data_IF_522836087137
#
_entry.id   IF_522836087137
#
_cell.length_a   1.000
_cell.length_b   1.000
_cell.length_c   1.000
_cell.angle_alpha   90.00
_cell.angle_beta   90.00
_cell.angle_gamma   90.00
#
_symmetry.space_group_name_H-M   'P 1'
#
loop_
_entity.id
_entity.type
_entity.pdbx_description
1 polymer ?
#
# COMPACT_ATOMS: atom_id res chain seq x y z
N UNK A 1 11.03 9.60 18.68
CA UNK A 1 11.11 9.84 17.34
C UNK A 1 9.80 10.99 16.77
N UNK A 2 10.15 12.13 16.44
CA UNK A 2 9.13 13.09 16.25
C UNK A 2 7.95 12.77 15.16
N UNK A 3 6.52 12.74 15.30
CA UNK A 3 5.71 12.34 14.13
C UNK A 3 5.80 13.77 13.00
N UNK A 4 6.10 13.47 11.78
CA UNK A 4 5.80 14.99 11.20
C UNK A 4 4.42 14.69 10.53
N UNK A 5 3.65 15.47 10.74
CA UNK A 5 2.53 15.97 9.90
C UNK A 5 2.41 16.31 8.12
N UNK A 6 2.49 16.21 7.21
CA UNK A 6 2.64 16.38 6.05
C UNK A 6 0.95 16.82 5.29
N UNK A 7 1.14 17.94 5.28
CA UNK A 7 -0.41 18.15 4.37
C UNK A 7 0.03 17.97 3.00
N UNK A 8 -1.69 18.32 2.89
CA UNK A 8 -1.59 17.47 1.50
C UNK A 8 -1.35 18.42 0.00
N UNK A 9 -0.62 19.77 0.31
CA UNK A 9 -0.24 20.14 -0.54
C UNK A 9 1.43 19.67 -0.85
N UNK A 10 2.00 19.44 0.37
CA UNK A 10 3.18 19.31 0.42
C UNK A 10 3.82 17.86 -0.75
N UNK A 11 2.94 16.64 0.10
CA UNK A 11 2.71 15.50 -0.38
C UNK A 11 2.21 15.67 -1.92
N UNK A 12 1.37 16.13 -2.62
CA UNK A 12 1.35 16.46 -3.85
C UNK A 12 2.69 17.55 -4.68
N UNK A 13 3.30 17.98 -3.99
CA UNK A 13 4.42 18.80 -4.19
C UNK A 13 5.68 17.92 -4.69
N UNK A 14 5.71 16.75 -3.87
CA UNK A 14 6.53 15.82 -3.92
C UNK A 14 6.17 14.59 -5.02
N UNK A 15 4.87 14.90 -4.91
CA UNK A 15 5.06 13.43 -6.55
C UNK A 15 4.67 14.39 -8.11
N UNK A 16 4.84 15.83 -7.65
CA UNK A 16 4.59 16.54 -8.83
C UNK A 16 6.18 16.99 -9.09
N UNK A 17 7.23 17.30 -8.09
CA UNK A 17 8.64 17.14 -8.07
C UNK A 17 9.37 16.59 -9.07
N UNK A 18 8.80 14.91 -8.75
CA UNK A 18 9.50 13.78 -9.05
C UNK A 18 8.80 13.63 -10.54
N UNK A 19 7.70 13.84 -10.67
CA UNK A 19 6.94 14.00 -11.93
C UNK A 19 7.61 14.90 -13.01
N UNK A 20 7.49 16.34 -12.58
CA UNK A 20 7.83 17.23 -13.24
C UNK A 20 8.89 17.61 -13.66
N UNK A 21 10.27 16.90 -13.90
CA UNK A 21 11.49 16.72 -14.27
C UNK A 21 11.83 15.79 -15.47
N UNK A 22 10.23 15.11 -15.76
CA UNK A 22 10.65 14.06 -16.75
C UNK A 22 9.24 14.61 -17.67
N UNK A 23 9.80 15.68 -18.67
CA UNK A 23 9.44 16.33 -19.72
C UNK A 23 9.40 15.17 -21.27
N UNK A 24 9.83 13.98 -20.70
CA UNK A 24 9.74 13.41 -21.69
C UNK A 24 9.90 12.14 -22.09
N UNK A 25 9.11 11.09 -20.93
CA UNK A 25 9.15 9.79 -21.25
C UNK A 25 8.69 8.90 -20.55
N UNK A 26 8.31 8.00 -20.35
CA UNK A 26 7.69 6.60 -19.27
C UNK A 26 9.19 6.09 -18.60
N UNK A 27 8.65 6.44 -17.30
CA UNK A 27 10.06 6.42 -16.65
C UNK A 27 9.88 4.48 -16.02
N UNK A 28 11.34 4.15 -16.31
CA UNK A 28 11.35 2.66 -15.77
C UNK A 28 11.22 2.77 -14.39
N UNK A 29 11.22 1.69 -13.36
CA UNK A 29 10.90 1.62 -12.20
C UNK A 29 13.06 1.01 -11.77
N UNK A 30 13.86 0.74 -12.97
CA UNK A 30 15.05 0.67 -12.86
C UNK A 30 15.78 1.82 -12.92
N UNK A 31 15.41 3.10 -13.86
CA UNK A 31 15.87 4.29 -13.75
C UNK A 31 15.45 5.26 -12.76
N UNK A 32 14.39 4.93 -11.96
CA UNK A 32 13.87 6.05 -10.41
C UNK A 32 15.35 6.21 -9.54
N UNK A 33 15.62 5.34 -8.99
CA UNK A 33 16.75 5.62 -7.96
C UNK A 33 17.81 6.48 -8.78
N UNK A 34 18.50 6.45 -9.28
CA UNK A 34 19.39 7.49 -10.29
C UNK A 34 18.41 8.87 -10.22
N UNK A 35 17.12 8.68 -10.74
CA UNK A 35 16.67 10.49 -11.32
C UNK A 35 16.44 11.07 -10.08
N UNK A 36 15.51 10.33 -8.86
CA UNK A 36 16.04 10.77 -7.13
C UNK A 36 16.74 11.47 -7.10
N UNK A 37 17.71 10.47 -7.02
CA UNK A 37 19.06 10.94 -6.58
C UNK A 37 19.84 12.49 -7.36
N UNK A 38 19.18 12.66 -8.85
CA UNK A 38 19.46 13.81 -9.84
C UNK A 38 18.87 14.54 -9.28
N UNK A 39 17.92 14.93 -8.26
CA UNK A 39 16.97 15.94 -8.21
C UNK A 39 17.82 16.95 -7.32
N UNK A 40 18.21 18.45 -8.09
CA UNK A 40 19.18 18.76 -6.93
C UNK A 40 18.65 19.48 -5.94
N UNK A 41 19.04 18.74 -4.67
CA UNK A 41 19.09 19.51 -2.98
C UNK A 41 19.27 20.74 -2.47
N UNK A 42 18.74 21.33 -2.84
CA UNK A 42 18.66 22.86 -2.41
C UNK A 42 18.21 22.77 -0.49
N UNK A 43 19.50 22.00 0.33
CA UNK A 43 19.12 22.16 1.35
C UNK A 43 17.56 21.78 2.32
N UNK A 44 18.23 20.27 2.93
CA UNK A 44 16.31 19.84 3.51
C UNK A 44 15.27 20.62 3.26
N UNK A 45 14.81 19.78 2.30
CA UNK A 45 13.58 19.87 1.79
C UNK A 45 13.35 18.12 2.31
N UNK A 46 11.79 17.99 2.25
CA UNK A 46 10.57 17.46 2.37
C UNK A 46 11.26 16.21 1.97
N UNK A 47 11.63 16.60 0.47
CA UNK A 47 12.10 15.00 -0.18
C UNK A 47 13.67 14.93 0.43
N UNK A 48 14.53 15.45 0.68
CA UNK A 48 15.61 15.17 0.91
C UNK A 48 15.57 14.36 2.20
N UNK A 49 14.71 14.71 3.26
CA UNK A 49 14.29 13.97 4.58
C UNK A 49 14.06 12.63 4.20
N UNK A 50 12.89 12.43 3.46
CA UNK A 50 12.83 11.39 2.79
C UNK A 50 13.37 10.36 2.81
N UNK A 51 14.28 10.81 1.71
CA UNK A 51 15.23 9.72 0.67
C UNK A 51 16.30 9.88 1.43
N UNK A 52 17.15 10.79 2.45
CA UNK A 52 18.26 10.58 3.22
C UNK A 52 18.34 10.05 4.96
N UNK A 53 16.94 9.83 5.06
CA UNK A 53 16.66 8.64 6.04
C UNK A 53 16.42 9.48 7.28
N UNK A 54 16.06 10.71 6.97
CA UNK A 54 15.54 11.90 7.97
C UNK A 54 13.97 11.47 8.64
N UNK A 55 13.37 11.01 7.84
CA UNK A 55 11.75 11.07 7.83
C UNK A 55 11.51 9.29 7.89
N UNK A 56 11.10 8.83 8.96
CA UNK A 56 10.70 7.57 9.62
C UNK A 56 9.32 7.61 9.57
N UNK A 57 8.19 8.46 9.90
CA UNK A 57 6.74 8.53 9.62
C UNK A 57 6.32 9.92 8.99
N UNK A 58 5.37 8.75 8.10
CA UNK A 58 3.94 10.18 7.37
C UNK A 58 2.69 9.92 7.84
N UNK A 59 2.05 11.13 8.16
CA UNK A 59 0.62 11.44 8.68
C UNK A 59 0.00 12.33 7.99
N UNK A 60 -0.75 12.05 6.86
CA UNK A 60 -1.38 13.21 6.08
C UNK A 60 -3.28 12.64 5.74
N UNK A 61 -4.03 14.14 5.72
CA UNK A 61 -5.15 13.93 5.37
C UNK A 61 -5.38 13.97 3.79
N UNK A 62 -4.23 13.67 3.09
CA UNK A 62 -4.44 13.61 1.55
C UNK A 62 -5.38 12.65 1.18
N UNK A 63 -6.32 13.06 0.40
CA UNK A 63 -7.12 12.82 -0.67
C UNK A 63 -6.94 11.83 -1.93
N UNK A 64 -5.63 12.14 -2.68
CA UNK A 64 -5.43 11.67 -3.39
C UNK A 64 -3.69 11.62 -4.06
N UNK A 65 -3.12 10.62 -3.90
CA UNK A 65 -1.97 9.97 -3.31
C UNK A 65 -1.36 9.69 -4.62
N UNK A 66 -0.40 10.33 -5.79
CA UNK A 66 -0.01 10.28 -7.52
C UNK A 66 1.08 9.65 -7.04
N UNK A 67 1.41 8.98 -8.19
CA UNK A 67 2.21 7.86 -8.70
C UNK A 67 3.44 8.36 -7.79
N UNK A 68 4.16 7.34 -7.61
CA UNK A 68 5.69 7.45 -7.23
C UNK A 68 5.64 8.48 -5.33
N UNK A 69 5.03 8.99 -4.49
CA UNK A 69 5.02 9.75 -3.92
C UNK A 69 5.50 9.52 -2.87
N UNK A 70 5.81 7.93 -2.64
CA UNK A 70 6.60 7.38 -1.62
C UNK A 70 7.83 6.70 -1.81
N UNK A 71 7.95 6.12 -3.22
CA UNK A 71 8.46 5.20 -3.78
C UNK A 71 9.98 5.68 -3.28
N UNK A 72 10.94 4.51 -3.23
CA UNK A 72 12.23 4.24 -2.73
C UNK A 72 12.38 5.10 -1.15
N UNK A 73 11.63 5.73 -0.45
CA UNK A 73 11.37 6.17 0.53
C UNK A 73 12.16 5.18 2.02
N UNK A 74 13.18 4.62 1.57
CA UNK A 74 14.28 3.81 2.29
C UNK A 74 14.22 3.74 3.86
N UNK A 75 13.95 5.28 4.15
CA UNK A 75 13.54 5.18 5.65
C UNK A 75 12.63 5.50 6.28
N UNK A 76 11.15 5.22 5.45
CA UNK A 76 9.65 5.40 6.14
C UNK A 76 9.56 4.01 6.91
N UNK A 77 9.34 4.01 8.31
CA UNK A 77 8.25 2.33 8.93
C UNK A 77 7.12 2.68 8.86
N UNK A 78 6.27 4.17 8.90
CA UNK A 78 5.17 4.13 9.38
C UNK A 78 4.60 5.46 8.69
N UNK A 79 3.46 5.03 7.80
CA UNK A 79 2.79 5.76 6.23
C UNK A 79 1.49 5.65 7.38
N UNK A 80 0.17 6.81 7.63
CA UNK A 80 -1.08 6.88 8.10
C UNK A 80 -1.38 7.73 7.09
N UNK A 81 -2.25 7.29 5.84
CA UNK A 81 -3.40 8.04 5.33
C UNK A 81 -4.90 7.80 5.23
N UNK A 82 -5.18 7.95 6.66
CA UNK A 82 -6.74 7.64 6.74
C UNK A 82 -7.30 8.23 5.72
N UNK A 83 -7.71 9.77 4.74
CA UNK A 83 -8.49 9.67 4.09
C UNK A 83 -7.78 10.01 2.32
N UNK A 84 -7.30 8.86 2.50
CA UNK A 84 -7.00 8.71 1.25
C UNK A 84 -7.96 7.46 0.75
N UNK A 85 -8.33 8.03 -0.59
CA UNK A 85 -9.12 7.88 -1.55
C UNK A 85 -8.90 6.90 -2.74
N UNK A 86 -7.44 7.27 -2.98
CA UNK A 86 -6.99 7.00 -4.44
C UNK A 86 -5.65 7.02 -4.21
N UNK A 87 -4.88 5.60 -4.60
CA UNK A 87 -3.30 5.92 -4.69
C UNK A 87 -3.26 4.77 -6.38
N UNK A 88 -2.38 6.41 -6.62
CA UNK A 88 -1.87 5.62 -8.21
C UNK A 88 -0.70 4.58 -8.08
N UNK A 89 -0.34 4.07 -9.06
CA UNK A 89 0.90 3.22 -9.28
C UNK A 89 1.83 3.51 -8.78
N UNK A 90 2.70 2.22 -8.75
CA UNK A 90 4.12 2.62 -8.00
C UNK A 90 4.54 3.47 -6.52
N UNK A 91 3.43 3.47 -5.82
CA UNK A 91 3.28 4.49 -4.29
C UNK A 91 4.07 4.12 -3.28
N UNK A 92 4.26 2.51 -3.47
CA UNK A 92 4.85 2.16 -2.29
C UNK A 92 5.58 0.94 -2.69
N UNK A 93 6.51 1.73 -3.86
CA UNK A 93 7.33 0.63 -4.50
C UNK A 93 8.62 1.10 -4.12
N UNK A 94 9.46 0.09 -3.50
CA UNK A 94 10.81 0.08 -2.82
C UNK A 94 10.78 1.07 -1.60
N UNK A 95 9.88 0.73 -0.52
CA UNK A 95 9.99 1.22 1.27
C UNK A 95 10.11 -0.12 2.30
N UNK A 96 11.41 -0.95 1.76
CA UNK A 96 11.53 -1.93 2.26
C UNK A 96 11.71 -2.06 4.29
N UNK A 97 11.81 -1.09 4.84
CA UNK A 97 11.33 -0.78 6.15
C UNK A 97 10.04 -0.34 6.36
N UNK A 98 9.04 -0.15 5.72
CA UNK A 98 7.89 -0.32 6.12
C UNK A 98 7.11 -0.83 7.26
N UNK A 99 6.94 -1.01 7.89
CA UNK A 99 5.88 -1.69 9.11
C UNK A 99 4.97 -1.58 9.32
N UNK A 100 4.16 -0.04 9.34
CA UNK A 100 2.66 0.06 9.11
C UNK A 100 2.54 0.89 8.10
N UNK A 101 0.95 0.70 7.39
CA UNK A 101 0.19 1.13 6.67
C UNK A 101 -0.80 1.21 6.73
N UNK A 102 -1.29 2.46 6.92
CA UNK A 102 -3.20 3.03 7.17
C UNK A 102 -3.06 3.56 6.39
N UNK A 103 -4.40 2.57 5.22
CA UNK A 103 -5.07 3.40 4.12
C UNK A 103 -6.25 2.70 3.90
N UNK A 104 -7.42 3.09 4.61
CA UNK A 104 -8.85 2.59 5.18
C UNK A 104 -9.89 3.23 4.05
N UNK A 105 -9.18 3.83 3.84
CA UNK A 105 -10.34 4.97 2.15
C UNK A 105 -10.02 4.33 0.91
N UNK A 106 -8.88 3.69 0.83
CA UNK A 106 -8.83 3.71 -0.45
C UNK A 106 -9.34 2.56 -1.37
N UNK A 107 -9.99 2.48 -2.26
CA UNK A 107 -11.18 2.05 -3.07
C UNK A 107 -10.06 1.34 -4.31
N UNK A 108 -9.08 1.86 -4.58
CA UNK A 108 -8.25 0.90 -5.83
C UNK A 108 -7.26 0.75 -5.72
N UNK A 109 -6.56 -0.02 -5.70
CA UNK A 109 -4.90 -0.75 -5.75
C UNK A 109 -5.04 -0.95 -7.37
N UNK A 110 -4.20 0.30 -7.89
CA UNK A 110 -3.25 0.07 -9.01
C UNK A 110 -2.11 -1.19 -9.08
N UNK A 111 -1.29 -1.10 -10.65
CA UNK A 111 -0.13 -2.03 -10.39
C UNK A 111 0.80 -1.55 -9.76
N UNK A 112 1.61 -2.53 -9.29
CA UNK A 112 3.28 -1.88 -8.93
C UNK A 112 2.76 -1.09 -7.65
N UNK A 113 1.65 -1.02 -6.78
CA UNK A 113 1.32 -0.68 -5.49
C UNK A 113 2.33 -0.44 -4.31
N UNK A 114 2.67 -1.79 -3.87
CA UNK A 114 3.03 -2.71 -2.62
C UNK A 114 4.39 -3.06 -3.24
N UNK A 115 5.22 -2.98 -4.18
CA UNK A 115 6.13 -3.72 -4.89
C UNK A 115 7.63 -2.95 -3.55
N UNK A 116 7.83 -4.51 -3.12
CA UNK A 116 8.90 -4.92 -1.97
C UNK A 116 8.51 -3.74 -0.56
N UNK A 117 7.47 -4.21 -0.14
CA UNK A 117 7.01 -3.35 1.01
C UNK A 117 7.60 -4.31 2.30
N UNK A 118 7.66 -4.15 3.79
CA UNK A 118 7.72 -5.27 4.51
C UNK A 118 6.99 -5.07 5.82
N UNK A 119 5.97 -4.41 5.54
CA UNK A 119 4.54 -4.74 6.26
C UNK A 119 4.36 -5.81 5.97
N UNK A 120 3.91 -7.24 7.42
CA UNK A 120 3.00 -8.19 7.81
C UNK A 120 1.90 -8.27 7.67
N UNK A 121 1.41 -7.34 7.63
CA UNK A 121 -0.29 -7.07 7.83
C UNK A 121 -0.81 -5.99 6.62
N UNK A 122 -1.93 -5.98 6.52
CA UNK A 122 -2.10 -5.24 5.64
C UNK A 122 -3.93 -4.97 5.53
N UNK A 123 -4.73 -4.28 5.95
CA UNK A 123 -6.24 -4.27 5.84
C UNK A 123 -6.91 -3.30 4.71
N UNK A 124 -6.99 -3.61 4.39
CA UNK A 124 -7.92 -2.78 3.03
C UNK A 124 -9.23 -3.01 3.34
N UNK A 125 -10.10 -2.02 4.11
CA UNK A 125 -10.98 -2.16 4.44
C UNK A 125 -12.39 -1.43 2.91
N UNK A 126 -11.50 -0.20 2.38
CA UNK A 126 -12.40 -0.75 1.74
C UNK A 126 -12.50 -0.61 -0.17
N UNK A 127 -11.24 -1.15 -0.19
CA UNK A 127 -10.81 -2.02 -1.81
C UNK A 127 -12.02 -2.51 -2.12
N UNK A 128 -12.21 -2.36 -3.55
CA UNK A 128 -13.19 -3.09 -4.31
C UNK A 128 -12.47 -3.18 -5.59
N UNK A 129 -11.17 -3.21 -5.90
CA UNK A 129 -10.32 -3.52 -6.94
C UNK A 129 -9.06 -3.78 -6.60
N UNK A 130 -8.29 -4.75 -7.10
CA UNK A 130 -6.86 -4.85 -7.45
C UNK A 130 -6.68 -5.09 -8.75
N UNK A 131 -5.54 -4.12 -8.75
CA UNK A 131 -5.35 -3.99 -10.78
C UNK A 131 -4.33 -5.40 -10.83
N UNK A 132 -4.17 -4.96 -12.29
CA UNK A 132 -3.48 -6.08 -12.79
C UNK A 132 -2.22 -6.63 -13.24
N UNK A 133 -1.17 -6.31 -12.55
CA UNK A 133 -0.07 -6.84 -11.86
C UNK A 133 0.80 -6.49 -10.77
N UNK A 134 1.64 -7.47 -10.49
CA UNK A 134 2.53 -7.10 -9.32
C UNK A 134 2.04 -6.32 -8.16
N UNK A 135 1.19 -6.38 -7.35
CA UNK A 135 0.54 -5.10 -6.90
C UNK A 135 1.67 -5.27 -5.51
N UNK A 136 1.82 -7.53 -5.15
CA UNK A 136 2.43 -7.15 -3.96
C UNK A 136 4.14 -8.18 -4.54
N UNK A 137 4.26 -7.90 -5.52
CA UNK A 137 5.96 -8.31 -6.01
C UNK A 137 6.67 -7.91 -4.67
N UNK A 138 7.80 -9.28 -4.08
CA UNK A 138 8.66 -8.83 -2.96
C UNK A 138 8.33 -8.66 -1.78
N UNK A 139 6.93 -8.95 -1.86
CA UNK A 139 6.15 -8.46 -0.45
C UNK A 139 6.41 -10.02 0.56
N UNK A 140 7.68 -10.69 0.74
CA UNK A 140 8.13 -11.90 1.34
C UNK A 140 7.29 -11.72 3.00
N UNK A 141 7.54 -10.18 3.49
CA UNK A 141 6.97 -10.74 5.56
C UNK A 141 5.42 -10.30 5.33
N UNK A 142 4.94 -10.26 4.05
CA UNK A 142 3.16 -10.15 4.23
C UNK A 142 2.14 -11.21 4.38
N UNK A 143 2.18 -11.40 5.49
CA UNK A 143 1.33 -12.97 6.30
C UNK A 143 -0.21 -12.34 5.80
N UNK A 144 -0.85 -11.20 6.27
CA UNK A 144 -1.99 -11.03 6.26
C UNK A 144 -2.64 -9.77 5.96
N UNK A 145 -3.49 -10.57 4.81
CA UNK A 145 -4.27 -9.01 4.51
C UNK A 145 -5.87 -9.55 4.51
N UNK A 146 -6.31 -8.37 4.62
CA UNK A 146 -7.58 -8.57 5.48
C UNK A 146 -8.65 -7.41 4.68
N UNK A 147 -9.93 -7.75 3.82
CA UNK A 147 -10.40 -7.31 3.03
C UNK A 147 -12.35 -6.90 3.46
N UNK A 148 -12.21 -5.87 3.87
CA UNK A 148 -13.33 -5.34 4.42
C UNK A 148 -14.24 -5.60 3.52
N UNK A 149 -14.46 -5.44 2.20
CA UNK A 149 -15.36 -5.90 1.28
C UNK A 149 -14.72 -6.74 -0.10
N UNK A 150 -16.15 -7.46 -0.78
CA UNK A 150 -15.57 -7.78 -1.79
C UNK A 150 -14.61 -7.02 -2.64
N UNK A 151 -14.09 -7.72 -3.24
CA UNK A 151 -12.96 -7.16 -4.36
C UNK A 151 -12.65 -7.92 -5.95
N UNK A 152 -12.93 -6.78 -6.83
CA UNK A 152 -12.11 -7.64 -8.10
C UNK A 152 -10.77 -8.15 -8.06
N UNK A 153 -10.05 -9.03 -8.63
CA UNK A 153 -8.53 -9.47 -8.96
C UNK A 153 -8.33 -9.51 -10.57
N UNK A 154 -7.54 -8.60 -11.02
CA UNK A 154 -7.66 -8.14 -12.20
C UNK A 154 -6.62 -9.65 -13.13
N UNK A 155 -5.44 -9.88 -12.15
CA UNK A 155 -5.86 -11.11 -12.28
C UNK A 155 -4.42 -11.54 -11.11
N UNK A 156 -4.09 -13.24 -11.17
CA UNK A 156 -3.61 -14.01 -10.17
C UNK A 156 -1.71 -13.27 -9.57
N UNK A 157 -1.31 -12.81 -11.08
CA UNK A 157 0.11 -12.17 -11.14
C UNK A 157 0.05 -10.76 -9.71
N UNK A 158 -1.27 -10.19 -9.77
CA UNK A 158 -1.59 -9.51 -8.63
C UNK A 158 -0.83 -9.41 -7.43
N UNK A 159 -1.23 -11.05 -7.18
CA UNK A 159 -0.88 -11.34 -5.63
C UNK A 159 0.57 -12.28 -5.52
N UNK A 160 1.43 -12.24 -6.78
CA UNK A 160 2.83 -12.82 -6.83
C UNK A 160 3.71 -11.89 -6.41
N UNK A 161 4.06 -12.42 -5.28
CA UNK A 161 5.44 -12.30 -3.98
C UNK A 161 5.03 -11.59 -2.85
N UNK A 162 4.08 -12.20 -2.42
CA UNK A 162 3.25 -12.22 -1.13
C UNK A 162 2.27 -13.36 -1.14
N UNK A 163 3.50 -14.68 -2.06
CA UNK A 163 2.89 -15.82 -1.73
C UNK A 163 2.88 -16.82 -0.35
N UNK A 164 2.95 -16.37 0.86
CA UNK A 164 2.87 -16.37 2.48
C UNK A 164 1.42 -16.28 2.72
N UNK A 165 1.09 -14.94 2.37
CA UNK A 165 -0.28 -14.04 2.66
C UNK A 165 -1.66 -15.39 2.87
N UNK A 166 -1.94 -15.28 3.48
CA UNK A 166 -3.46 -15.58 3.66
C UNK A 166 -4.66 -14.29 3.81
N UNK A 167 -5.11 -14.49 3.21
CA UNK A 167 -6.35 -13.17 2.82
C UNK A 167 -7.71 -13.59 3.31
N UNK A 168 -8.20 -12.81 4.55
CA UNK A 168 -9.11 -12.73 5.45
C UNK A 168 -10.45 -12.23 4.88
N UNK A 169 -11.51 -12.58 4.68
CA UNK A 169 -12.28 -11.81 3.96
C UNK A 169 -13.74 -11.88 5.04
N UNK A 170 -14.69 -11.00 5.03
CA UNK A 170 -15.84 -11.12 5.52
C UNK A 170 -16.65 -12.50 5.29
N UNK A 171 -17.35 -13.17 6.62
CA UNK A 171 -18.01 -14.39 6.48
C UNK A 171 -19.23 -14.73 5.33
N UNK A 172 -19.71 -13.73 5.58
CA UNK A 172 -20.64 -13.31 3.97
C UNK A 172 -19.96 -13.59 2.62
N UNK A 173 -18.93 -13.17 2.52
CA UNK A 173 -18.65 -12.56 1.20
C UNK A 173 -17.62 -14.54 0.89
N UNK A 174 -17.18 -15.46 1.70
CA UNK A 174 -16.48 -16.53 1.45
C UNK A 174 -16.63 -17.09 0.43
N UNK A 175 -17.96 -17.40 0.45
CA UNK A 175 -18.93 -18.08 -0.88
C UNK A 175 -18.76 -17.51 -1.92
N UNK A 176 -18.42 -16.31 -2.49
CA UNK A 176 -18.56 -15.19 -3.60
C UNK A 176 -16.87 -15.63 -4.08
N UNK A 177 -16.41 -15.92 -2.96
CA UNK A 177 -14.58 -15.55 -3.71
C UNK A 177 -14.13 -16.85 -3.62
N UNK A 178 -14.69 -17.78 -3.29
CA UNK A 178 -14.78 -19.55 -4.30
C UNK A 178 -15.27 -19.40 -5.56
N UNK A 179 -15.63 -18.84 -6.07
CA UNK A 179 -16.30 -18.70 -7.31
C UNK A 179 -15.59 -17.37 -8.57
N UNK A 180 -15.48 -16.26 -7.46
CA UNK A 180 -15.01 -15.33 -8.39
C UNK A 180 -13.80 -15.31 -8.97
N UNK A 181 -13.86 -14.86 -10.81
CA UNK A 181 -12.45 -14.90 -11.17
C UNK A 181 -11.52 -14.32 -10.54
N UNK A 182 -9.95 -15.47 -10.91
CA UNK A 182 -8.78 -14.88 -10.38
C UNK A 182 -8.45 -15.68 -8.92
N UNK A 183 -10.00 -15.44 -7.66
CA UNK A 183 -9.65 -15.75 -6.67
C UNK A 183 -10.19 -16.89 -6.45
N UNK A 184 -10.79 -17.92 -7.10
CA UNK A 184 -10.95 -19.05 -7.19
C UNK A 184 -10.19 -20.11 -6.72
N UNK A 185 -8.97 -20.03 -7.55
CA UNK A 185 -7.51 -20.60 -7.29
C UNK A 185 -6.59 -20.47 -5.91
N UNK A 186 -7.02 -19.17 -5.13
CA UNK A 186 -6.41 -18.81 -4.54
C UNK A 186 -7.32 -19.19 -3.26
N UNK A 187 -8.46 -19.52 -3.38
CA UNK A 187 -9.49 -20.39 -2.41
C UNK A 187 -8.96 -21.69 -2.10
N UNK A 188 -8.92 -22.21 -3.67
CA UNK A 188 -8.92 -23.89 -3.74
C UNK A 188 -7.60 -24.34 -2.83
N UNK A 189 -6.65 -22.75 -2.95
CA UNK A 189 -5.26 -23.37 -2.64
C UNK A 189 -5.28 -23.23 -1.00
N UNK A 190 -6.44 -22.52 -0.14
CA UNK A 190 -6.52 -22.22 0.67
C UNK A 190 -6.08 -21.29 1.46
N UNK A 191 -5.80 -19.94 0.65
CA UNK A 191 -5.24 -18.59 1.32
C UNK A 191 -6.24 -17.82 1.06
N UNK A 192 -7.79 -18.46 0.97
CA UNK A 192 -8.82 -17.14 1.70
C UNK A 192 -9.37 -18.03 2.75
N UNK A 193 -9.81 -17.30 3.90
CA UNK A 193 -10.51 -17.63 4.91
C UNK A 193 -11.49 -16.78 5.35
N UNK A 194 -12.27 -17.11 6.12
CA UNK A 194 -12.92 -15.93 7.09
C UNK A 194 -12.50 -15.52 8.45
N UNK A 195 -12.39 -13.90 8.17
CA UNK A 195 -12.26 -13.08 9.42
C UNK A 195 -12.60 -13.73 10.87
N UNK A 196 -13.36 -14.95 11.05
CA UNK A 196 -13.71 -15.06 12.27
C UNK A 196 -12.77 -16.66 12.55
N UNK A 197 -11.85 -16.85 11.44
CA UNK A 197 -10.89 -17.65 11.72
C UNK A 197 -9.57 -17.07 12.10
N UNK A 198 -9.38 -15.88 12.53
CA UNK A 198 -8.49 -14.76 12.98
C UNK A 198 -8.30 -15.07 14.68
N UNK A 199 -6.95 -15.30 14.85
CA UNK A 199 -6.81 -15.46 16.26
C UNK A 199 -4.86 -14.92 16.67
N UNK A 200 -5.07 -14.73 18.19
CA UNK A 200 -3.53 -14.43 18.51
C UNK A 200 -3.76 -12.28 18.12
N UNK A 201 -2.23 -12.34 17.79
CA UNK A 201 -1.84 -10.90 17.45
C UNK A 201 -2.33 -10.50 15.99
N UNK A 202 -2.99 -11.28 15.09
CA UNK A 202 -3.67 -10.87 14.10
C UNK A 202 -5.27 -10.41 14.35
N UNK A 203 -5.89 -11.20 15.14
CA UNK A 203 -7.08 -10.94 15.80
C UNK A 203 -7.02 -9.18 16.44
N UNK A 204 -6.18 -9.34 17.28
CA UNK A 204 -5.93 -8.27 18.29
C UNK A 204 -5.60 -6.97 17.59
N UNK A 205 -5.16 -7.14 15.94
CA UNK A 205 -4.56 -6.01 15.08
C UNK A 205 -5.96 -5.59 14.64
N UNK A 206 -6.76 -6.59 13.83
CA UNK A 206 -7.51 -6.35 13.32
C UNK A 206 -8.95 -5.65 14.27
N UNK A 207 -9.39 -6.19 15.48
CA UNK A 207 -10.02 -5.08 16.06
C UNK A 207 -9.46 -3.76 16.55
N UNK A 208 -8.34 -3.84 16.79
CA UNK A 208 -7.54 -2.18 16.73
C UNK A 208 -7.80 -1.29 15.81
N UNK A 209 -7.79 -2.14 14.25
CA UNK A 209 -8.03 -1.55 13.13
C UNK A 209 -9.66 -0.98 12.85
N UNK A 210 -10.45 -2.06 13.14
CA UNK A 210 -11.76 -1.38 12.93
C UNK A 210 -11.92 -0.46 14.79
N UNK A 211 -11.49 -0.44 15.67
CA UNK A 211 -11.69 0.65 16.67
C UNK A 211 -11.34 1.93 16.06
N UNK A 212 -10.41 2.02 15.27
CA UNK A 212 -9.96 3.48 14.70
C UNK A 212 -10.58 4.13 13.31
N UNK A 213 -11.09 2.35 12.70
CA UNK A 213 -11.30 3.10 11.21
C UNK A 213 -13.08 2.95 11.20
N UNK A 214 -13.95 2.79 12.21
CA UNK A 214 -14.97 2.22 11.80
C UNK A 214 -16.00 2.33 10.44
N UNK A 215 -16.62 1.56 9.78
CA UNK A 215 -17.61 1.53 8.94
C UNK A 215 -18.37 2.95 8.83
N UNK A 216 -18.58 3.69 8.02
CA UNK A 216 -19.18 4.72 7.61
C UNK A 216 -20.20 4.28 7.38
N UNK A 217 -21.82 4.30 8.21
CA UNK A 217 -22.80 3.63 7.87
C UNK A 217 -23.64 4.38 6.49
#
# INVERSE_FOLDING_TARGET
MATRVIDDTKLQNIAVAIQGKDSGGTMTVDEMPARIAAIPTQGNTLLDLLISGGITSVESDVTIVKSYAFSYCSSLRNIVLPNALSISSYNFTEVPHLENLEIPKVFNIFSHTFDNIAVSRLFLQSVVQIGYSRNFANCSNLNTIIMGKRASLGNTNALSGADNAIIYVQPDDLSWYSTATNWSTLYANNRIKSVSELTGDDLTWYQQQLAKYPEEE
#
